data_IF_778424223996
#
_entry.id   IF_778424223996
#
_cell.length_a   1.000
_cell.length_b   1.000
_cell.length_c   1.000
_cell.angle_alpha   90.00
_cell.angle_beta   90.00
_cell.angle_gamma   90.00
#
_symmetry.space_group_name_H-M   'P 1'
#
loop_
_entity.id
_entity.type
_entity.pdbx_description
1 polymer ?
#
# COMPACT_ATOMS: atom_id res chain seq x y z
N UNK A 1 10.21 7.82 -4.12
CA UNK A 1 10.47 5.82 -5.35
C UNK A 1 11.45 6.19 -6.15
N UNK A 2 11.74 7.03 -7.33
CA UNK A 2 12.58 6.27 -7.92
C UNK A 2 14.20 6.74 -7.96
N UNK A 3 14.66 7.47 -6.79
CA UNK A 3 15.83 7.35 -6.01
C UNK A 3 16.59 5.87 -5.48
N UNK A 4 14.92 5.62 -4.75
CA UNK A 4 14.97 4.38 -4.03
C UNK A 4 15.18 3.53 -4.76
N UNK A 5 14.36 3.30 -5.85
CA UNK A 5 14.62 1.80 -7.00
C UNK A 5 15.64 2.12 -7.71
N UNK A 6 16.29 3.19 -7.76
CA UNK A 6 17.46 3.22 -8.83
C UNK A 6 18.49 2.86 -7.49
N UNK A 7 18.85 2.94 -6.38
CA UNK A 7 19.89 2.53 -5.42
C UNK A 7 19.61 1.50 -5.16
N UNK A 8 18.34 0.43 -4.92
CA UNK A 8 18.20 -1.11 -5.06
C UNK A 8 18.81 -1.88 -6.27
N UNK A 9 18.82 -1.19 -7.45
CA UNK A 9 18.89 -1.58 -8.98
C UNK A 9 20.77 -1.55 -8.65
N UNK A 10 21.35 -0.28 -8.64
CA UNK A 10 22.82 -0.60 -8.20
C UNK A 10 23.29 -1.62 -7.32
N UNK A 11 22.32 -1.36 -6.30
CA UNK A 11 22.84 -2.09 -4.88
C UNK A 11 23.16 -4.27 -4.97
N UNK A 12 22.35 -4.75 -5.80
CA UNK A 12 21.93 -5.80 -5.74
C UNK A 12 21.73 -6.27 -7.21
N UNK A 13 21.64 -5.65 -8.30
CA UNK A 13 21.93 -6.21 -9.56
C UNK A 13 23.12 -5.58 -10.45
N UNK A 14 23.28 -4.59 -9.38
CA UNK A 14 24.72 -3.73 -10.11
C UNK A 14 24.69 -3.08 -11.77
N UNK A 15 23.21 -2.55 -11.89
CA UNK A 15 22.50 -1.72 -12.76
C UNK A 15 23.07 -0.48 -12.32
N UNK A 16 23.74 0.57 -13.34
CA UNK A 16 24.50 1.76 -12.78
C UNK A 16 22.81 2.74 -13.02
N UNK A 17 22.15 2.51 -13.74
CA UNK A 17 20.78 3.79 -14.13
C UNK A 17 19.31 2.29 -14.18
N UNK A 18 18.51 3.04 -13.73
CA UNK A 18 17.24 2.22 -15.01
C UNK A 18 16.38 3.10 -16.26
N UNK A 19 17.27 4.33 -16.13
CA UNK A 19 17.15 4.59 -17.56
C UNK A 19 17.81 3.54 -18.83
N UNK A 20 16.68 3.86 -19.54
CA UNK A 20 17.34 3.27 -21.55
C UNK A 20 18.49 3.89 -21.89
N UNK A 21 19.60 3.66 -22.12
CA UNK A 21 21.24 4.06 -22.49
C UNK A 21 20.83 3.92 -24.16
N UNK A 22 19.98 2.81 -25.22
CA UNK A 22 20.04 2.95 -26.54
C UNK A 22 21.10 1.95 -26.69
N UNK A 23 21.66 1.10 -26.16
CA UNK A 23 23.00 0.31 -26.28
C UNK A 23 23.42 -1.08 -25.69
N UNK A 24 23.09 -2.07 -26.65
CA UNK A 24 23.13 -3.50 -25.80
C UNK A 24 23.74 -3.45 -24.68
N UNK A 25 24.76 -3.37 -24.96
CA UNK A 25 25.63 -3.88 -23.63
C UNK A 25 25.51 -3.20 -22.24
N UNK A 26 24.97 -2.09 -22.30
CA UNK A 26 24.41 -0.96 -21.09
C UNK A 26 23.22 -1.39 -21.07
N UNK A 27 22.04 -1.66 -21.46
CA UNK A 27 20.78 -1.56 -21.17
C UNK A 27 21.00 -3.77 -20.92
N UNK A 28 21.42 -4.21 -21.32
CA UNK A 28 21.39 -5.99 -21.29
C UNK A 28 22.57 -6.23 -20.31
N UNK A 29 21.81 -6.54 -18.72
CA UNK A 29 22.76 -6.62 -18.07
C UNK A 29 22.71 -8.25 -17.83
N UNK A 30 23.95 -9.43 -17.40
CA UNK A 30 23.23 -10.52 -16.71
C UNK A 30 23.46 -10.54 -15.09
N UNK A 31 22.41 -10.82 -14.33
CA UNK A 31 22.14 -10.70 -13.09
C UNK A 31 21.55 -12.13 -12.65
N UNK A 32 22.07 -12.20 -11.52
CA UNK A 32 21.99 -13.64 -10.47
C UNK A 32 20.66 -13.51 -10.33
N UNK A 33 19.82 -15.00 -9.78
CA UNK A 33 18.39 -15.05 -9.67
C UNK A 33 18.45 -14.59 -8.02
N UNK A 34 19.29 -15.09 -7.29
CA UNK A 34 19.30 -14.96 -5.95
C UNK A 34 19.44 -12.94 -5.38
N UNK A 35 20.22 -12.11 -6.77
CA UNK A 35 20.20 -11.11 -6.75
C UNK A 35 18.84 -10.19 -7.20
N UNK A 36 18.03 -10.90 -7.78
CA UNK A 36 16.96 -10.52 -8.57
C UNK A 36 15.85 -10.38 -7.19
N UNK A 37 15.97 -11.60 -6.48
CA UNK A 37 14.78 -12.13 -5.18
C UNK A 37 15.65 -10.99 -4.41
N UNK A 38 16.98 -10.80 -3.90
CA UNK A 38 17.14 -9.87 -2.98
C UNK A 38 16.25 -8.21 -3.45
N UNK A 39 16.40 -7.59 -4.40
CA UNK A 39 16.32 -6.52 -5.15
C UNK A 39 14.59 -6.30 -5.02
N UNK A 40 13.87 -7.73 -5.13
CA UNK A 40 11.99 -7.82 -5.12
C UNK A 40 11.74 -7.28 -3.73
N UNK A 41 12.89 -8.17 -2.62
CA UNK A 41 12.20 -8.13 -1.15
C UNK A 41 12.42 -6.40 -0.75
N UNK A 42 13.83 -6.11 -1.06
CA UNK A 42 14.09 -4.46 -0.52
C UNK A 42 13.63 -3.43 -1.53
N UNK A 43 13.11 -3.87 -2.41
CA UNK A 43 11.76 -2.68 -3.51
C UNK A 43 10.24 -2.71 -2.70
N UNK A 44 10.17 -3.87 -2.11
CA UNK A 44 8.97 -4.15 -1.27
C UNK A 44 8.82 -3.83 -0.27
N UNK A 45 9.55 -3.65 0.25
CA UNK A 45 10.08 -3.35 2.02
C UNK A 45 10.61 -1.78 1.79
N UNK A 46 10.99 -1.01 0.75
CA UNK A 46 11.01 0.36 0.82
C UNK A 46 9.72 1.06 0.44
N UNK A 47 8.83 0.45 -0.51
CA UNK A 47 7.50 0.70 -0.49
C UNK A 47 6.39 0.60 0.49
N UNK A 48 6.41 -0.48 1.45
CA UNK A 48 5.51 -0.67 2.71
C UNK A 48 6.52 0.45 3.61
N UNK A 49 7.42 1.19 3.29
CA UNK A 49 8.10 2.39 4.41
C UNK A 49 7.62 3.64 3.60
N UNK A 50 7.59 3.95 2.38
CA UNK A 50 7.53 4.98 1.97
C UNK A 50 5.52 4.92 2.11
N UNK A 51 5.17 3.67 2.30
CA UNK A 51 3.75 3.71 2.39
C UNK A 51 3.43 4.06 3.85
N UNK A 52 4.14 3.74 4.78
CA UNK A 52 4.57 3.64 6.37
C UNK A 52 4.37 5.43 6.70
N UNK A 53 5.00 6.06 5.97
CA UNK A 53 5.23 7.52 6.22
C UNK A 53 4.14 7.91 5.83
N UNK A 54 3.78 8.04 4.32
CA UNK A 54 2.55 7.92 3.57
C UNK A 54 1.40 8.14 4.86
N UNK A 55 1.39 6.57 5.39
CA UNK A 55 0.21 6.66 5.96
C UNK A 55 0.04 7.57 7.50
N UNK A 56 1.28 8.27 7.76
CA UNK A 56 1.46 9.33 8.86
C UNK A 56 1.28 10.80 8.17
N UNK A 57 1.06 11.08 6.98
CA UNK A 57 0.57 12.12 6.82
C UNK A 57 -0.29 12.31 5.97
N UNK A 58 -0.41 13.49 5.35
CA UNK A 58 -2.11 13.96 5.17
C UNK A 58 -2.44 13.79 3.66
N UNK A 59 -1.47 12.53 3.39
CA UNK A 59 -1.27 12.47 1.53
C UNK A 59 -1.96 11.75 1.44
N UNK A 60 -3.06 11.40 0.43
CA UNK A 60 -4.70 10.47 -0.23
C UNK A 60 -3.49 9.22 -0.87
N UNK A 61 -3.86 7.79 -0.66
CA UNK A 61 -3.39 6.71 -0.63
C UNK A 61 -4.10 5.58 -1.02
N UNK A 62 -5.33 5.55 -0.88
CA UNK A 62 -6.73 4.96 -0.76
C UNK A 62 -7.19 5.45 -2.33
N UNK A 63 -7.54 4.98 -3.24
CA UNK A 63 -8.06 6.03 -4.14
C UNK A 63 -8.04 7.32 -4.35
N UNK A 64 -6.98 7.90 -3.93
CA UNK A 64 -7.13 9.32 -3.80
C UNK A 64 -8.02 9.62 -2.82
N UNK A 65 -7.49 9.01 -1.58
CA UNK A 65 -8.72 9.18 -0.57
C UNK A 65 -7.18 9.27 0.58
N UNK A 66 -7.19 9.70 1.54
CA UNK A 66 -6.97 9.36 3.20
C UNK A 66 -7.51 8.43 3.88
N UNK A 67 -6.69 7.34 4.23
CA UNK A 67 -6.91 6.08 5.14
C UNK A 67 -8.04 6.18 5.85
N UNK A 68 -8.19 7.44 6.70
CA UNK A 68 -9.30 8.02 7.62
C UNK A 68 -10.60 7.82 7.12
N UNK A 69 -10.63 9.06 5.82
CA UNK A 69 -11.72 9.37 5.12
C UNK A 69 -12.50 7.71 4.63
N UNK A 70 -11.63 7.09 4.15
CA UNK A 70 -12.08 5.90 3.64
C UNK A 70 -12.55 5.22 4.74
N UNK A 71 -12.12 4.90 5.97
CA UNK A 71 -12.61 4.05 6.99
C UNK A 71 -14.17 4.86 7.65
N UNK A 72 -14.08 6.02 7.37
CA UNK A 72 -15.11 6.66 7.68
C UNK A 72 -16.19 6.10 6.41
N UNK A 73 -16.24 6.13 5.56
CA UNK A 73 -17.65 5.30 4.59
C UNK A 73 -17.57 4.11 4.22
N UNK A 74 -16.31 3.15 5.06
CA UNK A 74 -16.46 1.91 5.47
C UNK A 74 -17.46 1.71 6.27
N UNK A 75 -17.31 3.06 7.89
CA UNK A 75 -18.06 2.73 8.67
C UNK A 75 -19.64 2.92 8.16
N UNK A 76 -20.05 4.10 7.39
CA UNK A 76 -21.17 4.15 6.78
C UNK A 76 -21.91 3.01 6.24
N UNK A 77 -20.73 2.32 5.61
CA UNK A 77 -21.09 1.27 4.32
C UNK A 77 -21.65 0.05 5.60
N UNK A 78 -21.57 0.00 6.70
CA UNK A 78 -21.94 -0.83 7.98
C UNK A 78 -20.91 -1.90 8.06
N UNK A 79 -19.59 -1.63 7.45
CA UNK A 79 -18.22 -2.91 7.76
C UNK A 79 -17.86 -2.64 9.39
N UNK A 80 -17.60 -3.74 10.20
CA UNK A 80 -17.01 -3.87 11.33
C UNK A 80 -15.68 -3.56 11.76
N UNK A 81 -15.41 -2.70 12.72
CA UNK A 81 -13.94 -2.76 12.96
C UNK A 81 -12.83 -3.95 12.55
N UNK A 82 -13.11 -4.89 12.88
CA UNK A 82 -12.13 -5.99 12.04
C UNK A 82 -12.52 -6.18 10.72
N UNK A 83 -13.51 -5.84 9.95
CA UNK A 83 -13.45 -5.39 8.18
C UNK A 83 -12.85 -5.00 7.77
N UNK A 84 -13.20 -3.51 8.57
CA UNK A 84 -11.85 -2.45 8.77
C UNK A 84 -10.97 -2.69 8.14
N UNK A 85 -10.05 -3.41 9.33
CA UNK A 85 -8.64 -3.56 9.63
C UNK A 85 -7.83 -4.90 8.96
N UNK A 86 -9.03 -5.35 7.94
CA UNK A 86 -8.80 -6.37 6.87
C UNK A 86 -8.76 -5.91 5.57
N UNK A 87 -9.82 -4.38 5.35
CA UNK A 87 -9.51 -4.30 4.60
C UNK A 87 -8.27 -3.27 4.50
N UNK A 88 -7.76 -2.47 5.17
CA UNK A 88 -6.56 -1.67 5.33
C UNK A 88 -5.45 -2.36 5.26
N UNK A 89 -5.06 -3.83 6.01
CA UNK A 89 -4.20 -4.60 5.58
C UNK A 89 -4.00 -4.75 4.70
N UNK A 90 -5.25 -5.26 3.52
CA UNK A 90 -5.40 -5.69 1.91
C UNK A 90 -4.29 -4.29 1.63
N UNK A 91 -4.84 -3.24 1.74
CA UNK A 91 -4.03 -2.34 1.12
C UNK A 91 -2.85 -2.07 1.37
N UNK A 92 -2.02 -2.45 2.08
CA UNK A 92 -0.78 -3.02 2.91
C UNK A 92 -0.67 -2.05 4.42
N UNK A 93 -1.65 -1.47 4.81
CA UNK A 93 -1.84 -0.56 5.95
C UNK A 93 -2.34 -1.07 7.15
N UNK A 94 -1.54 -1.42 8.03
CA UNK A 94 -1.93 -2.19 9.47
C UNK A 94 -2.23 -1.24 10.81
N UNK A 95 -3.37 -1.21 11.45
CA UNK A 95 -4.14 -0.53 12.05
C UNK A 95 -4.40 -1.30 13.45
N UNK A 96 -4.16 -0.80 14.42
CA UNK A 96 -5.05 -1.12 15.95
C UNK A 96 -6.41 -1.54 15.28
N UNK A 97 -7.23 -1.94 15.78
CA UNK A 97 -9.26 -1.80 16.17
C UNK A 97 -8.97 -0.89 17.00
N UNK A 98 -8.51 -0.16 18.06
CA UNK A 98 -8.74 1.06 18.68
C UNK A 98 -8.37 2.32 17.70
N UNK A 99 -7.58 1.81 17.32
CA UNK A 99 -7.40 3.47 16.47
C UNK A 99 -8.86 3.36 15.33
N UNK A 100 -8.95 2.50 14.68
CA UNK A 100 -10.60 2.71 13.83
C UNK A 100 -11.44 2.69 14.62
N UNK A 101 -11.55 2.25 15.70
CA UNK A 101 -13.22 2.81 16.67
C UNK A 101 -13.34 4.45 16.75
N UNK A 102 -11.53 4.45 17.20
CA UNK A 102 -11.62 6.41 17.27
C UNK A 102 -11.51 7.00 16.38
N UNK A 103 -11.83 6.61 15.08
CA UNK A 103 -11.81 7.21 14.03
C UNK A 103 -13.37 7.58 13.18
N UNK A 104 -13.44 6.24 13.88
CA UNK A 104 -15.53 5.90 14.10
C UNK A 104 -16.00 6.88 14.69
N UNK A 105 -15.78 7.05 15.81
CA UNK A 105 -16.29 7.69 16.71
C UNK A 105 -15.92 9.28 16.85
N UNK A 106 -14.59 9.67 16.76
CA UNK A 106 -14.73 10.93 16.51
C UNK A 106 -15.06 11.95 15.68
N UNK A 107 -15.46 12.60 15.47
CA UNK A 107 -16.82 13.28 14.46
C UNK A 107 -16.53 14.17 13.77
N UNK A 108 -15.10 14.78 14.63
CA UNK A 108 -15.23 16.74 13.68
C UNK A 108 -14.50 17.30 12.84
N UNK A 109 -13.80 16.27 12.64
CA UNK A 109 -12.67 16.90 10.89
C UNK A 109 -12.56 16.52 10.01
N UNK A 110 -12.90 14.79 9.74
CA UNK A 110 -12.78 13.84 8.56
C UNK A 110 -14.01 13.69 7.70
N UNK A 111 -14.53 13.92 6.83
CA UNK A 111 -15.27 13.90 6.08
C UNK A 111 -15.37 12.37 5.31
N UNK A 112 -16.31 11.43 5.22
CA UNK A 112 -16.17 10.40 4.81
C UNK A 112 -15.86 10.82 2.96
N UNK A 113 -14.72 9.61 2.74
CA UNK A 113 -14.61 9.85 1.03
C UNK A 113 -15.75 9.20 0.26
N UNK A 114 -15.89 9.49 -0.77
CA UNK A 114 -16.73 9.42 -2.38
C UNK A 114 -16.24 8.35 -2.49
N UNK A 115 -16.69 6.91 -2.64
CA UNK A 115 -16.25 5.85 -2.93
C UNK A 115 -17.26 5.35 -4.29
N UNK A 116 -17.18 4.87 -5.32
CA UNK A 116 -16.96 4.49 -6.32
C UNK A 116 -17.83 3.37 -6.09
N UNK A 117 -18.86 2.80 -6.66
CA UNK A 117 -19.52 1.25 -6.62
C UNK A 117 -18.67 0.19 -6.56
N UNK A 118 -17.41 0.66 -7.96
CA UNK A 118 -16.16 -0.04 -7.96
C UNK A 118 -15.28 -0.91 -7.15
N UNK A 119 -15.26 0.74 -6.50
CA UNK A 119 -13.77 0.73 -5.36
C UNK A 119 -14.61 -0.10 -3.78
N UNK A 120 -15.82 0.76 -3.58
CA UNK A 120 -16.75 0.02 -2.62
C UNK A 120 -16.65 -1.54 -2.65
N UNK A 121 -17.23 -2.30 -4.00
CA UNK A 121 -17.23 -3.88 -4.43
C UNK A 121 -15.67 -3.94 -3.79
N UNK A 122 -14.70 -3.61 -4.50
CA UNK A 122 -13.21 -3.92 -3.96
C UNK A 122 -12.66 -3.91 -3.00
N UNK A 123 -13.46 -2.83 -2.22
CA UNK A 123 -13.37 -3.35 -0.54
C UNK A 123 -13.93 -4.32 0.13
N UNK A 124 -15.06 -4.31 0.06
CA UNK A 124 -15.69 -5.67 0.83
C UNK A 124 -15.59 -7.19 -0.34
N UNK A 125 -14.90 -7.16 -1.49
CA UNK A 125 -14.58 -8.35 -2.00
C UNK A 125 -13.17 -8.87 -1.06
N UNK A 126 -12.48 -7.51 -0.56
CA UNK A 126 -10.97 -7.51 -0.04
C UNK A 126 -11.34 -8.06 1.71
N UNK A 127 -12.26 -7.24 2.35
CA UNK A 127 -12.84 -8.03 3.64
C UNK A 127 -13.18 -9.41 3.35
N UNK A 128 -13.88 -9.96 2.79
CA UNK A 128 -14.04 -11.19 2.47
C UNK A 128 -13.29 -12.61 2.52
N UNK A 129 -11.88 -11.86 1.57
CA UNK A 129 -10.57 -12.92 1.75
C UNK A 129 -9.76 -12.69 2.51
N UNK A 130 -9.87 -12.27 3.41
CA UNK A 130 -9.34 -12.40 4.90
C UNK A 130 -9.69 -13.03 5.80
N UNK A 131 -11.38 -12.94 5.66
CA UNK A 131 -12.07 -14.77 6.43
C UNK A 131 -11.74 -15.78 6.11
N UNK A 132 -11.15 -16.31 5.16
CA UNK A 132 -10.57 -17.24 5.09
C UNK A 132 -8.97 -18.06 5.51
N UNK A 133 -8.57 -17.12 5.46
CA UNK A 133 -7.09 -17.21 6.21
C UNK A 133 -6.99 -16.80 7.66
N UNK A 134 -7.92 -17.37 8.19
CA UNK A 134 -7.92 -17.22 9.77
C UNK A 134 -8.57 -18.00 10.15
N UNK A 135 -8.85 -19.70 9.74
CA UNK A 135 -9.25 -20.88 10.36
C UNK A 135 -7.75 -22.05 10.45
#
# INVERSE_FOLDING_TARGET
>A
MEKTIEAIAKNYLGVETLSTRNNDSLDFTEVSAWGVKDALNAAYRAGLEDQAVVLNSDQPIIFGNRPEAVIRSLGEQGFTDLGISQVMRSCGIEMKLTDIGQILHNNDDIAPAELSKEQSNAMQYRATLYQGYMK
#
